data_IF_486507291385
#
_entry.id   IF_486507291385
#
_cell.length_a   1.000
_cell.length_b   1.000
_cell.length_c   1.000
_cell.angle_alpha   90.00
_cell.angle_beta   90.00
_cell.angle_gamma   90.00
#
_symmetry.space_group_name_H-M   'P 1'
#
loop_
_entity.id
_entity.type
_entity.pdbx_description
1 polymer ?
#
# COMPACT_ATOMS: atom_id res chain seq x y z
N UNK A 1 -16.02 -15.92 18.69
CA UNK A 1 -17.33 -15.83 18.01
C UNK A 1 -17.03 -15.73 16.40
N UNK A 2 -17.84 -16.55 15.64
CA UNK A 2 -17.42 -16.05 14.26
C UNK A 2 -18.27 -14.61 13.59
N UNK A 3 -17.52 -13.62 13.42
CA UNK A 3 -18.23 -12.61 13.26
C UNK A 3 -18.51 -12.81 11.37
N UNK A 4 -17.95 -13.27 10.68
CA UNK A 4 -18.35 -13.54 9.11
C UNK A 4 -17.90 -14.71 8.79
N UNK A 5 -18.79 -15.95 8.28
CA UNK A 5 -18.56 -17.19 7.59
C UNK A 5 -18.72 -17.37 6.21
N UNK A 6 -18.08 -17.68 5.78
CA UNK A 6 -18.54 -17.96 4.14
C UNK A 6 -18.07 -19.51 4.10
N UNK A 7 -19.67 -20.31 3.26
CA UNK A 7 -19.95 -21.45 2.94
C UNK A 7 -19.69 -21.40 1.55
N UNK A 8 -18.63 -22.26 1.16
CA UNK A 8 -18.84 -22.77 0.06
C UNK A 8 -19.29 -21.65 -1.04
N UNK A 9 -18.51 -20.49 -0.90
CA UNK A 9 -18.76 -19.51 -1.79
C UNK A 9 -18.31 -19.32 -3.19
N UNK A 10 -19.46 -19.29 -4.41
CA UNK A 10 -18.49 -19.38 -5.63
C UNK A 10 -19.31 -17.68 -6.28
N UNK A 11 -18.90 -17.60 -6.99
CA UNK A 11 -19.06 -16.35 -8.08
C UNK A 11 -18.62 -16.47 -9.05
N UNK A 12 -19.66 -15.43 -10.42
CA UNK A 12 -19.34 -15.43 -12.06
C UNK A 12 -19.47 -14.31 -12.12
N UNK A 13 -19.21 -13.52 -12.89
CA UNK A 13 -19.17 -12.16 -13.50
C UNK A 13 -20.27 -12.43 -14.80
N UNK A 14 -21.50 -11.70 -15.12
CA UNK A 14 -22.36 -11.85 -15.80
C UNK A 14 -21.67 -11.92 -17.39
N UNK A 15 -22.52 -13.09 -18.03
CA UNK A 15 -21.47 -12.48 -19.67
C UNK A 15 -20.00 -13.88 -19.37
N UNK A 16 -19.58 -14.03 -18.14
CA UNK A 16 -18.11 -14.89 -18.26
C UNK A 16 -18.63 -16.20 -17.91
N UNK A 17 -17.97 -17.10 -18.88
CA UNK A 17 -17.56 -18.55 -18.32
C UNK A 17 -16.96 -19.03 -17.31
N UNK A 18 -15.77 -18.36 -16.79
CA UNK A 18 -15.06 -18.34 -15.86
C UNK A 18 -15.68 -18.09 -14.43
N UNK A 19 -15.67 -19.12 -13.58
CA UNK A 19 -15.81 -18.70 -12.16
C UNK A 19 -14.58 -17.46 -11.80
N UNK A 20 -15.36 -16.55 -10.89
CA UNK A 20 -13.83 -15.55 -10.48
C UNK A 20 -13.76 -16.09 -8.94
N UNK A 21 -14.62 -16.45 -7.86
CA UNK A 21 -14.54 -16.97 -6.87
C UNK A 21 -15.18 -18.62 -6.59
N UNK A 22 -14.50 -19.43 -6.49
CA UNK A 22 -15.33 -21.13 -6.57
C UNK A 22 -14.09 -21.80 -5.06
N UNK A 23 -15.64 -22.50 -4.52
CA UNK A 23 -15.72 -23.17 -3.27
C UNK A 23 -15.08 -22.43 -2.22
N UNK A 24 -15.26 -20.93 -2.06
CA UNK A 24 -13.74 -20.33 -1.06
C UNK A 24 -15.03 -20.66 0.11
N UNK A 25 -14.68 -20.68 1.02
CA UNK A 25 -14.72 -21.49 3.06
C UNK A 25 -13.73 -20.46 3.43
N UNK A 26 -13.96 -19.64 4.39
CA UNK A 26 -13.43 -18.53 5.50
C UNK A 26 -14.21 -18.56 6.62
N UNK A 27 -13.74 -18.27 7.67
CA UNK A 27 -14.20 -17.56 8.78
C UNK A 27 -13.03 -16.49 9.83
N UNK A 28 -14.42 -15.42 10.06
CA UNK A 28 -13.71 -14.09 10.58
C UNK A 28 -14.04 -14.09 12.13
N UNK A 29 -12.83 -14.40 13.39
CA UNK A 29 -13.29 -13.93 14.11
C UNK A 29 -13.55 -12.59 14.59
N UNK A 30 -14.41 -12.31 15.63
CA UNK A 30 -14.57 -10.84 16.47
C UNK A 30 -13.49 -10.50 16.61
N UNK A 31 -13.22 -9.47 16.34
CA UNK A 31 -11.33 -8.11 17.55
C UNK A 31 -10.31 -8.93 16.27
N UNK A 32 -9.96 -9.75 15.53
CA UNK A 32 -8.84 -10.51 14.90
C UNK A 32 -8.73 -9.42 13.65
N UNK A 33 -7.42 -9.26 13.80
CA UNK A 33 -6.73 -8.56 12.38
C UNK A 33 -6.42 -9.73 11.16
N UNK A 34 -7.16 -9.59 10.65
CA UNK A 34 -6.99 -10.90 9.41
C UNK A 34 -6.80 -10.44 7.67
N UNK A 35 -5.43 -10.70 7.21
CA UNK A 35 -4.83 -10.57 5.89
C UNK A 35 -5.30 -11.60 5.08
N UNK A 36 -5.69 -10.99 4.13
CA UNK A 36 -5.98 -11.54 2.35
C UNK A 36 -4.40 -11.33 1.76
N UNK A 37 -4.01 -12.50 1.61
CA UNK A 37 -3.01 -12.45 0.46
C UNK A 37 -3.15 -13.32 -0.90
N UNK A 38 -2.52 -13.01 -2.04
CA UNK A 38 -2.42 -13.50 -3.47
C UNK A 38 -2.29 -12.71 -4.28
N UNK A 39 -1.96 -13.84 -5.61
CA UNK A 39 -1.50 -12.69 -6.87
C UNK A 39 -2.29 -11.59 -7.14
N UNK A 40 -2.62 -10.84 -8.12
CA UNK A 40 -2.76 -9.90 -8.96
C UNK A 40 -3.58 -10.42 -9.74
N UNK A 41 -5.40 -10.45 -9.66
CA UNK A 41 -6.22 -10.92 -10.33
C UNK A 41 -7.32 -12.15 -9.57
N UNK A 42 -6.78 -12.80 -8.59
CA UNK A 42 -7.05 -13.81 -8.17
C UNK A 42 -8.44 -13.78 -7.04
N UNK A 43 -9.45 -12.57 -7.57
CA UNK A 43 -10.37 -12.90 -6.97
C UNK A 43 -10.70 -11.80 -5.58
N UNK A 44 -9.23 -11.35 -4.85
CA UNK A 44 -8.80 -10.88 -3.64
C UNK A 44 -10.63 -9.65 -3.74
N UNK A 45 -10.31 -8.94 -4.01
CA UNK A 45 -11.03 -7.92 -4.04
C UNK A 45 -12.62 -7.98 -4.53
N UNK A 46 -12.83 -8.55 -5.44
CA UNK A 46 -14.38 -9.69 -5.56
C UNK A 46 -15.25 -10.08 -4.57
N UNK A 47 -13.94 -10.68 -3.85
CA UNK A 47 -14.75 -11.09 -2.23
C UNK A 47 -14.93 -10.26 -1.44
N UNK A 48 -14.01 -9.31 -1.38
CA UNK A 48 -14.13 -8.26 -0.30
C UNK A 48 -15.47 -7.37 -0.70
N UNK A 49 -15.90 -7.50 -1.48
CA UNK A 49 -17.20 -6.50 -2.16
C UNK A 49 -18.21 -7.61 -2.21
N UNK A 50 -18.15 -8.90 -1.83
CA UNK A 50 -19.36 -9.76 -1.41
C UNK A 50 -19.53 -9.72 -0.17
N UNK A 51 -18.81 -9.35 0.77
CA UNK A 51 -18.93 -8.95 2.22
C UNK A 51 -19.86 -8.04 2.43
N UNK A 52 -20.27 -7.03 1.48
CA UNK A 52 -21.59 -5.53 1.58
C UNK A 52 -22.09 -5.44 0.60
N UNK A 53 -23.49 -5.83 0.84
CA UNK A 53 -24.69 -5.83 -0.45
C UNK A 53 -24.53 -4.55 -1.37
N UNK A 54 -24.30 -3.81 -1.11
CA UNK A 54 -24.45 -2.40 -1.58
C UNK A 54 -22.46 -1.96 -2.58
N UNK A 55 -21.75 -2.98 -2.44
CA UNK A 55 -20.87 -2.71 -3.24
C UNK A 55 -20.51 -4.16 -3.97
N UNK A 56 -21.13 -5.14 -3.87
CA UNK A 56 -21.40 -6.73 -4.32
C UNK A 56 -21.59 -6.26 -5.70
N UNK A 57 -20.36 -7.02 -6.85
CA UNK A 57 -21.21 -7.05 -8.16
C UNK A 57 -22.33 -7.78 -8.60
N UNK A 58 -22.64 -7.37 -9.49
CA UNK A 58 -24.02 -8.86 -10.45
C UNK A 58 -23.16 -9.52 -11.02
N UNK A 59 -23.94 -10.59 -10.76
CA UNK A 59 -23.69 -11.87 -11.08
C UNK A 59 -24.16 -13.05 -10.62
N UNK A 60 -23.68 -14.42 -11.35
CA UNK A 60 -24.27 -15.82 -10.54
C UNK A 60 -23.09 -16.02 -9.14
N UNK A 61 -24.81 -16.46 -8.17
CA UNK A 61 -23.70 -16.47 -6.71
C UNK A 61 -24.32 -18.07 -6.37
N UNK A 62 -23.01 -18.64 -5.53
CA UNK A 62 -23.55 -20.06 -5.24
C UNK A 62 -23.03 -20.03 -3.72
N UNK A 63 -23.34 -20.63 -2.46
CA UNK A 63 -23.14 -20.75 -1.21
C UNK A 63 -23.88 -20.00 -0.55
N UNK A 64 -22.88 -19.45 0.25
CA UNK A 64 -23.58 -18.35 1.45
C UNK A 64 -22.77 -17.79 2.43
N UNK A 65 -22.60 -16.34 2.74
CA UNK A 65 -21.96 -15.88 3.35
C UNK A 65 -22.80 -15.21 4.79
N UNK A 66 -22.84 -15.35 6.03
CA UNK A 66 -23.38 -15.08 6.99
C UNK A 66 -22.75 -14.22 7.49
N UNK A 67 -23.09 -13.30 8.20
CA UNK A 67 -22.73 -12.43 9.23
C UNK A 67 -23.61 -12.06 10.10
N UNK A 68 -22.77 -12.56 11.81
CA UNK A 68 -23.36 -12.62 12.81
C UNK A 68 -24.11 -13.70 13.13
N UNK A 69 -23.90 -15.26 12.23
CA UNK A 69 -24.97 -16.03 11.92
C UNK A 69 -26.08 -16.02 10.99
N UNK A 70 -26.42 -14.76 10.50
CA UNK A 70 -27.32 -14.24 9.76
C UNK A 70 -26.97 -14.47 8.96
N UNK A 71 -27.58 -14.88 7.60
CA UNK A 71 -27.47 -14.31 5.93
C UNK A 71 -27.64 -13.37 5.81
N UNK A 72 -26.52 -12.86 5.16
CA UNK A 72 -25.75 -11.32 4.55
C UNK A 72 -26.83 -10.69 3.69
N UNK A 73 -27.52 -11.69 3.33
CA UNK A 73 -28.64 -11.15 2.45
C UNK A 73 -30.25 -10.93 2.62
N UNK A 74 -30.01 -11.24 4.05
CA UNK A 74 -31.42 -11.33 5.57
C UNK A 74 -31.27 -9.89 5.86
N UNK A 75 -29.36 -9.40 6.27
CA UNK A 75 -29.13 -8.44 6.94
C UNK A 75 -29.51 -7.24 6.40
N UNK A 76 -30.34 -6.02 7.15
CA UNK A 76 -30.83 -5.27 6.86
C UNK A 76 -29.96 -3.98 6.51
N UNK A 77 -30.09 -3.20 5.56
CA UNK A 77 -29.34 -2.11 4.72
C UNK A 77 -28.62 -1.62 5.65
N UNK A 78 -29.23 -1.35 6.68
CA UNK A 78 -28.69 0.28 7.91
C UNK A 78 -27.72 -0.70 9.06
N UNK A 79 -27.94 -1.82 9.20
CA UNK A 79 -26.64 -2.57 10.03
C UNK A 79 -25.48 -2.88 9.30
N UNK A 80 -26.14 -3.33 7.80
CA UNK A 80 -24.88 -3.62 6.83
C UNK A 80 -24.08 -1.84 6.52
N UNK A 81 -24.58 -0.92 6.75
CA UNK A 81 -23.76 0.54 6.73
C UNK A 81 -23.13 0.67 7.61
N UNK A 82 -24.12 0.49 8.60
CA UNK A 82 -23.37 1.07 10.42
C UNK A 82 -22.06 0.10 10.42
N UNK A 83 -22.54 -1.49 10.65
CA UNK A 83 -21.49 -2.53 11.15
C UNK A 83 -20.17 -3.10 10.32
N UNK A 84 -20.48 -2.73 8.86
CA UNK A 84 -19.37 -3.30 7.92
C UNK A 84 -18.99 -2.51 7.22
N UNK A 85 -17.42 -1.56 7.63
CA UNK A 85 -17.15 -0.27 7.14
C UNK A 85 -16.18 -0.91 6.23
N UNK A 86 -15.96 -0.13 4.83
CA UNK A 86 -15.05 -0.28 3.73
C UNK A 86 -14.52 0.67 3.20
N UNK A 87 -13.22 0.63 2.83
CA UNK A 87 -12.37 1.30 2.58
C UNK A 87 -12.01 1.09 1.63
N UNK A 88 -12.14 2.03 0.32
CA UNK A 88 -11.86 1.50 -0.97
C UNK A 88 -10.00 2.02 -1.01
N UNK A 89 -9.49 1.48 -2.20
CA UNK A 89 -8.43 1.71 -2.82
C UNK A 89 -7.80 2.80 -3.07
N UNK A 90 -8.59 3.75 -3.84
CA UNK A 90 -8.58 4.64 -4.42
C UNK A 90 -9.93 5.55 -3.42
N UNK A 91 -9.00 6.71 -2.44
CA UNK A 91 -9.67 7.37 -1.91
C UNK A 91 -10.36 8.69 -2.22
N UNK A 92 -10.14 9.13 -3.98
CA UNK A 92 -11.10 9.78 -4.41
C UNK A 92 -12.40 9.35 -4.69
N UNK A 93 -12.65 8.06 -5.09
CA UNK A 93 -13.86 7.27 -5.41
C UNK A 93 -14.65 7.21 -4.49
N UNK A 94 -14.41 7.58 -3.23
CA UNK A 94 -15.03 7.48 -2.01
C UNK A 94 -15.63 8.79 -1.18
N UNK A 95 -14.66 9.23 -1.39
CA UNK A 95 -14.82 10.97 -0.77
C UNK A 95 -16.32 10.98 -1.61
N UNK A 96 -17.16 12.02 -0.60
CA UNK A 96 -18.46 12.49 -1.62
C UNK A 96 -18.64 14.21 -1.28
N UNK A 97 -17.88 14.67 0.12
CA UNK A 97 -18.06 15.94 0.35
C UNK A 97 -16.64 16.95 -0.17
N UNK A 98 -17.11 18.01 -0.29
CA UNK A 98 -16.15 18.97 -0.35
C UNK A 98 -15.10 19.64 0.92
N UNK A 99 -15.77 19.33 2.01
CA UNK A 99 -15.09 19.58 3.36
C UNK A 99 -14.34 18.71 4.12
N UNK A 100 -13.88 18.54 4.89
CA UNK A 100 -13.40 17.56 5.64
C UNK A 100 -13.81 17.39 6.78
N UNK A 101 -14.56 18.00 7.49
CA UNK A 101 -15.06 17.72 8.46
C UNK A 101 -17.14 17.07 8.08
N UNK A 102 -17.50 17.60 7.23
CA UNK A 102 -18.80 16.91 6.33
C UNK A 102 -18.33 15.71 5.97
N UNK A 103 -17.32 15.50 5.50
CA UNK A 103 -17.13 14.18 5.40
C UNK A 103 -16.61 13.13 6.83
N UNK A 104 -16.41 13.91 7.62
CA UNK A 104 -16.22 12.83 8.91
C UNK A 104 -17.59 12.75 9.08
N UNK A 105 -18.35 13.82 9.01
CA UNK A 105 -20.32 13.18 9.70
C UNK A 105 -21.05 12.81 8.24
N UNK A 106 -20.53 12.77 7.15
CA UNK A 106 -21.53 12.50 6.40
C UNK A 106 -22.21 11.15 6.19
N UNK A 107 -21.73 9.72 7.06
CA UNK A 107 -21.80 9.03 7.04
C UNK A 107 -23.10 8.27 8.14
N UNK A 108 -22.83 9.72 9.10
CA UNK A 108 -23.66 9.51 10.25
C UNK A 108 -24.77 10.39 10.17
N UNK A 109 -25.05 11.44 9.71
CA UNK A 109 -26.27 11.64 8.90
C UNK A 109 -26.68 10.95 8.16
N UNK A 110 -26.23 10.18 6.93
CA UNK A 110 -26.97 9.32 6.48
C UNK A 110 -27.70 8.02 6.96
N UNK A 111 -27.26 7.89 8.04
CA UNK A 111 -27.83 6.84 9.46
C UNK A 111 -29.07 7.14 10.28
N UNK A 112 -29.19 8.95 9.97
CA UNK A 112 -29.91 9.80 10.82
C UNK A 112 -29.75 9.54 12.40
N UNK A 113 -28.52 9.58 12.84
CA UNK A 113 -28.06 10.17 13.92
C UNK A 113 -28.31 11.49 14.36
N UNK A 114 -28.30 11.98 15.62
CA UNK A 114 -28.79 13.66 16.22
C UNK A 114 -27.36 13.93 16.18
N UNK A 115 -27.86 15.24 15.95
CA UNK A 115 -26.92 16.15 16.23
C UNK A 115 -25.55 16.08 16.95
N UNK A 116 -25.88 16.02 18.39
CA UNK A 116 -25.38 15.93 19.60
C UNK A 116 -24.93 15.06 19.50
N UNK A 117 -24.82 13.38 18.90
CA UNK A 117 -23.96 12.39 18.74
C UNK A 117 -23.04 12.49 17.67
N UNK A 118 -23.41 13.14 16.38
CA UNK A 118 -22.56 13.67 15.13
C UNK A 118 -21.54 14.09 15.85
N UNK A 119 -21.43 15.79 16.14
CA UNK A 119 -20.62 16.46 16.80
C UNK A 119 -19.74 15.64 17.93
N UNK A 120 -20.40 14.94 18.44
CA UNK A 120 -19.75 13.79 19.61
C UNK A 120 -18.52 13.15 18.77
N UNK A 121 -18.72 12.24 17.95
CA UNK A 121 -17.96 11.17 17.02
C UNK A 121 -17.36 11.66 16.02
N UNK A 122 -17.95 13.07 15.63
CA UNK A 122 -16.77 13.50 14.74
C UNK A 122 -15.74 14.17 15.47
N UNK A 123 -15.50 15.00 16.67
CA UNK A 123 -14.48 15.45 17.45
C UNK A 123 -13.67 14.35 17.86
N UNK A 124 -14.31 13.30 18.75
CA UNK A 124 -13.22 11.50 18.52
C UNK A 124 -12.46 11.26 17.73
N UNK A 125 -13.40 11.21 16.35
CA UNK A 125 -12.30 10.83 15.32
C UNK A 125 -11.84 11.77 14.82
N UNK A 126 -11.85 12.87 14.67
CA UNK A 126 -11.01 14.11 14.72
C UNK A 126 -9.56 14.42 15.48
N UNK A 127 -9.92 13.96 16.66
CA UNK A 127 -8.95 13.57 17.90
C UNK A 127 -7.83 12.91 17.59
N UNK A 128 -8.45 11.19 17.63
CA UNK A 128 -8.02 10.02 17.76
C UNK A 128 -6.81 9.97 15.86
N UNK A 129 -7.56 10.09 14.93
CA UNK A 129 -6.52 10.06 13.49
C UNK A 129 -5.62 11.74 13.37
N UNK A 130 -5.45 12.51 14.70
CA UNK A 130 -5.26 13.79 14.64
C UNK A 130 -5.62 14.79 13.06
N UNK A 131 -6.76 14.90 13.05
CA UNK A 131 -7.47 15.86 11.93
C UNK A 131 -7.41 17.36 12.37
N UNK A 132 -7.16 17.18 13.37
CA UNK A 132 -7.90 18.64 14.08
C UNK A 132 -7.20 19.96 13.12
N UNK A 133 -5.43 19.74 12.25
CA UNK A 133 -5.17 20.79 12.01
C UNK A 133 -5.56 21.16 10.72
N UNK A 134 -6.61 20.18 9.93
CA UNK A 134 -7.03 20.52 8.58
C UNK A 134 -8.14 20.00 8.53
N UNK A 135 -9.07 19.71 9.61
CA UNK A 135 -10.51 19.89 9.94
C UNK A 135 -11.40 20.79 9.39
N UNK A 136 -11.14 21.98 9.14
CA UNK A 136 -11.78 22.98 8.23
C UNK A 136 -10.97 23.24 6.77
N UNK A 137 -10.34 22.37 6.03
CA UNK A 137 -10.18 22.50 5.03
C UNK A 137 -11.27 22.03 4.33
N UNK A 138 -10.50 22.72 2.48
CA UNK A 138 -11.25 21.70 1.60
C UNK A 138 -10.20 20.12 1.41
N UNK A 139 -11.33 19.24 0.94
CA UNK A 139 -10.78 18.08 0.61
C UNK A 139 -9.62 18.01 -0.49
N UNK A 140 -10.06 18.98 -1.23
CA UNK A 140 -9.00 18.78 -2.53
C UNK A 140 -7.77 19.83 -2.01
N UNK A 141 -7.70 20.33 -1.18
CA UNK A 141 -6.27 21.12 -0.80
C UNK A 141 -5.73 19.62 0.07
N UNK A 142 -5.67 18.46 0.02
CA UNK A 142 -5.26 17.41 1.25
C UNK A 142 -4.28 15.83 0.30
N UNK A 143 -3.41 15.83 0.48
CA UNK A 143 -2.53 14.86 0.16
C UNK A 143 -3.17 13.57 -0.17
N UNK A 144 -2.68 12.86 -0.71
CA UNK A 144 -3.28 11.03 -1.07
C UNK A 144 -3.47 11.01 0.24
N UNK A 145 -2.24 10.67 1.32
CA UNK A 145 -2.36 10.03 2.41
C UNK A 145 -3.52 10.69 3.71
N UNK A 146 -3.47 12.04 3.39
CA UNK A 146 -4.58 12.44 4.01
C UNK A 146 -6.44 11.93 3.47
N UNK A 147 -6.27 12.19 2.46
CA UNK A 147 -7.28 11.56 1.71
C UNK A 147 -8.08 10.29 2.12
N UNK A 148 -7.08 9.31 2.33
CA UNK A 148 -6.66 7.44 2.76
C UNK A 148 -7.41 7.89 4.43
N UNK A 149 -6.89 8.57 4.90
CA UNK A 149 -6.54 8.81 6.75
C UNK A 149 -7.90 9.25 6.66
N UNK A 150 -8.90 10.10 6.25
CA UNK A 150 -9.94 10.45 6.25
C UNK A 150 -11.11 9.42 6.10
N UNK A 151 -11.14 8.85 4.61
CA UNK A 151 -11.81 7.84 4.32
C UNK A 151 -11.96 6.81 5.60
N UNK A 152 -10.79 6.40 5.85
CA UNK A 152 -10.80 6.06 7.44
C UNK A 152 -11.42 6.14 8.82
N UNK A 153 -11.31 7.49 8.60
CA UNK A 153 -11.94 8.03 9.79
C UNK A 153 -12.96 8.54 9.92
N UNK A 154 -13.60 8.56 8.60
CA UNK A 154 -15.29 8.99 8.26
C UNK A 154 -16.19 7.60 8.32
N UNK A 155 -15.30 6.30 7.97
CA UNK A 155 -15.40 5.12 8.07
C UNK A 155 -16.09 4.74 9.67
N UNK A 156 -14.82 5.11 10.70
CA UNK A 156 -14.70 4.46 11.53
C UNK A 156 -15.88 5.23 12.62
N UNK A 157 -16.19 6.17 12.22
CA UNK A 157 -17.16 7.25 12.72
C UNK A 157 -18.54 6.24 13.18
N UNK A 158 -19.03 5.76 12.47
CA UNK A 158 -19.73 4.95 12.23
C UNK A 158 -20.22 3.69 13.84
N UNK A 159 -18.66 3.70 13.84
CA UNK A 159 -18.16 2.45 14.46
C UNK A 159 -18.69 1.20 14.21
N UNK A 160 -18.18 0.60 13.04
CA UNK A 160 -18.03 -0.74 12.57
C UNK A 160 -17.38 -1.73 13.56
N UNK A 161 -18.01 -2.74 13.42
CA UNK A 161 -17.91 -3.87 13.94
C UNK A 161 -16.69 -4.86 13.09
N UNK A 162 -16.45 -4.44 12.18
CA UNK A 162 -16.09 -5.49 10.59
C UNK A 162 -15.01 -4.57 10.19
N UNK A 163 -14.46 -3.93 9.78
CA UNK A 163 -13.58 -2.84 8.95
C UNK A 163 -13.29 -3.60 7.90
N UNK A 164 -13.23 -3.55 6.62
CA UNK A 164 -13.01 -4.36 5.19
C UNK A 164 -12.28 -3.11 4.61
N UNK A 165 -10.64 -3.77 3.90
CA UNK A 165 -9.57 -2.57 3.37
C UNK A 165 -9.28 -3.16 2.42
N UNK A 166 -9.58 -2.91 1.10
CA UNK A 166 -9.25 -3.23 -0.31
C UNK A 166 -7.90 -2.44 -0.84
N UNK A 167 -6.61 -2.74 -0.58
CA UNK A 167 -5.45 -2.21 -0.63
C UNK A 167 -5.30 -0.97 -0.32
N UNK A 168 -5.74 -0.39 0.73
CA UNK A 168 -5.87 1.05 0.65
C UNK A 168 -4.38 1.71 0.82
N UNK A 169 -2.90 0.93 1.04
CA UNK A 169 -1.94 1.66 0.30
C UNK A 169 -1.46 1.62 -0.76
N UNK A 170 -2.07 1.00 -1.65
CA UNK A 170 -1.09 0.98 -3.38
C UNK A 170 -1.28 2.43 -3.38
N UNK A 171 -1.62 3.63 -3.52
CA UNK A 171 -1.75 4.79 -3.73
C UNK A 171 -1.05 5.84 -3.25
N UNK A 172 -0.30 5.22 -1.78
CA UNK A 172 0.52 6.15 -1.20
C UNK A 172 2.21 5.82 -0.60
N UNK A 173 2.63 6.93 -0.67
CA UNK A 173 4.10 7.23 -0.75
C UNK A 173 4.66 5.99 0.73
N UNK A 174 5.70 5.41 0.49
CA UNK A 174 6.16 4.14 1.43
C UNK A 174 6.08 4.72 3.31
N UNK A 175 6.28 6.24 3.39
CA UNK A 175 5.69 6.92 5.15
C UNK A 175 4.33 6.37 4.72
N UNK A 176 3.46 7.55 4.09
CA UNK A 176 2.35 7.57 4.44
C UNK A 176 1.82 6.36 4.32
N UNK A 177 2.16 5.38 3.94
CA UNK A 177 1.32 3.47 3.51
C UNK A 177 2.04 2.97 5.13
N UNK A 178 3.47 3.29 5.74
CA UNK A 178 3.50 2.24 6.91
C UNK A 178 2.47 3.29 8.06
N UNK A 179 2.56 4.75 7.83
CA UNK A 179 1.79 5.46 9.32
C UNK A 179 0.29 4.77 9.33
N UNK A 180 -0.71 4.80 8.29
CA UNK A 180 -1.65 4.02 7.90
C UNK A 180 -1.61 3.24 8.29
N UNK A 181 -1.03 1.79 8.14
CA UNK A 181 -1.21 0.57 8.46
C UNK A 181 -0.93 0.49 9.73
N UNK A 182 0.07 1.66 10.32
CA UNK A 182 0.07 1.51 11.96
C UNK A 182 -1.15 1.84 12.44
N UNK A 183 -1.67 2.80 11.64
CA UNK A 183 -3.15 3.26 12.24
C UNK A 183 -4.14 2.18 12.71
N UNK A 184 -4.08 1.47 11.37
CA UNK A 184 -5.28 0.11 11.19
C UNK A 184 -4.71 -0.65 12.68
N UNK A 185 -3.53 -0.78 12.86
CA UNK A 185 -3.61 -2.03 13.93
C UNK A 185 -3.83 -1.64 15.36
N UNK A 186 -3.83 0.18 15.35
CA UNK A 186 -4.08 0.38 16.61
C UNK A 186 -5.24 0.82 16.55
N UNK A 187 -6.52 0.78 15.65
CA UNK A 187 -7.70 0.45 15.97
C UNK A 187 -8.24 -1.27 15.77
N UNK A 188 -7.32 -1.70 15.53
CA UNK A 188 -7.67 -3.19 15.42
C UNK A 188 -7.39 -3.74 17.45
N UNK A 189 -6.34 -2.88 17.16
CA UNK A 189 -5.76 -3.64 19.21
C UNK A 189 -6.48 -2.40 20.38
N UNK A 190 -6.72 -1.15 19.65
CA UNK A 190 -7.21 -0.18 20.85
C UNK A 190 -8.68 0.09 20.74
N UNK A 191 -9.41 -0.52 20.13
CA UNK A 191 -10.74 -0.02 19.86
C UNK A 191 -11.61 -1.72 19.48
N UNK A 192 -10.66 -2.68 19.40
CA UNK A 192 -11.12 -3.97 18.95
C UNK A 192 -12.06 -4.23 17.97
N UNK A 193 -12.05 -3.36 16.73
CA UNK A 193 -12.60 -3.49 15.52
C UNK A 193 -12.48 -4.68 14.75
N UNK A 194 -12.58 -5.45 14.37
CA UNK A 194 -12.62 -6.60 13.38
C UNK A 194 -11.62 -5.90 12.22
N UNK A 195 -10.53 -6.80 11.42
CA UNK A 195 -10.26 -5.96 10.94
C UNK A 195 -9.50 -7.02 9.35
N UNK A 196 -10.19 -6.41 8.19
CA UNK A 196 -10.04 -7.72 7.14
C UNK A 196 -9.20 -6.97 5.82
N UNK A 197 -8.43 -7.14 5.53
CA UNK A 197 -7.44 -6.47 4.72
C UNK A 197 -6.91 -7.39 3.35
N UNK A 198 -6.93 -6.66 2.59
CA UNK A 198 -5.80 -6.86 1.35
C UNK A 198 -4.62 -5.62 1.21
N UNK A 199 -3.50 -6.32 1.35
CA UNK A 199 -2.02 -5.42 1.16
C UNK A 199 -1.30 -6.15 0.12
N UNK A 200 -0.73 -5.44 -0.60
CA UNK A 200 0.98 -5.46 -1.58
C UNK A 200 1.77 -5.57 0.04
N UNK A 201 2.17 -4.98 0.58
CA UNK A 201 3.34 -4.41 1.41
C UNK A 201 2.99 -5.29 2.99
N UNK A 202 2.96 -6.50 2.32
CA UNK A 202 2.59 -8.04 3.54
C UNK A 202 3.48 -7.51 4.33
N UNK A 203 4.78 -7.49 4.36
CA UNK A 203 5.80 -7.56 5.61
C UNK A 203 5.79 -6.29 6.98
N UNK A 204 5.07 -5.20 6.79
CA UNK A 204 4.31 -4.66 6.82
C UNK A 204 3.35 -4.93 8.39
N UNK A 205 2.58 -5.43 7.76
CA UNK A 205 1.10 -6.33 8.86
C UNK A 205 0.84 -7.64 9.04
N UNK A 206 1.73 -8.41 8.00
CA UNK A 206 1.99 -9.72 8.29
C UNK A 206 2.35 -10.29 10.15
N UNK A 207 3.06 -9.88 10.46
CA UNK A 207 3.68 -9.95 11.59
C UNK A 207 2.63 -9.58 12.85
N UNK A 208 1.84 -8.89 12.54
CA UNK A 208 0.47 -8.37 13.30
C UNK A 208 -0.74 -8.98 12.86
N UNK A 209 -0.63 -10.05 12.19
CA UNK A 209 -1.88 -10.62 12.02
C UNK A 209 -2.34 -12.26 12.85
N UNK A 210 -3.27 -12.05 13.07
CA UNK A 210 -4.16 -13.10 14.29
C UNK A 210 -4.30 -14.57 13.12
N UNK A 211 -4.77 -14.34 11.74
CA UNK A 211 -5.32 -14.78 10.64
C UNK A 211 -4.44 -14.77 9.16
N UNK A 212 -3.82 -15.33 8.18
CA UNK A 212 -3.66 -15.05 6.97
C UNK A 212 -4.26 -16.22 5.88
N UNK A 213 -5.11 -15.46 5.35
CA UNK A 213 -5.69 -16.21 4.15
C UNK A 213 -5.38 -16.13 2.27
N UNK A 214 -4.59 -17.34 1.85
CA UNK A 214 -3.81 -17.59 0.40
C UNK A 214 -5.02 -17.73 -0.40
N UNK A 215 -5.47 -16.83 -1.48
CA UNK A 215 -6.11 -17.12 -2.19
C UNK A 215 -5.01 -17.29 -3.31
N UNK A 216 -5.61 -18.50 -4.42
CA UNK A 216 -4.73 -18.56 -5.48
C UNK A 216 -5.81 -19.25 -6.41
N UNK A 217 -6.38 -18.30 -7.76
CA UNK A 217 -7.00 -18.55 -8.90
C UNK A 217 -8.70 -18.67 -8.60
N UNK A 218 -8.89 -18.34 -8.01
CA UNK A 218 -10.48 -17.53 -7.00
C UNK A 218 -10.59 -18.47 -6.22
N UNK A 219 -9.54 -19.57 -5.14
CA UNK A 219 -10.30 -20.42 -4.29
C UNK A 219 -8.99 -19.66 -3.44
N UNK A 220 -9.71 -20.81 -1.89
CA UNK A 220 -9.09 -20.02 -0.58
C UNK A 220 -7.79 -21.26 -0.56
N UNK A 221 -6.83 -21.29 -1.61
CA UNK A 221 -5.71 -22.18 -1.25
C UNK A 221 -5.15 -22.86 0.21
N UNK A 222 -4.86 -21.88 1.37
CA UNK A 222 -4.59 -22.37 2.59
C UNK A 222 -4.81 -21.14 3.26
N UNK A 223 -4.87 -21.28 4.55
CA UNK A 223 -5.44 -20.72 5.74
C UNK A 223 -4.59 -20.74 7.26
N UNK A 224 -4.28 -19.62 7.98
CA UNK A 224 -3.87 -20.49 9.47
C UNK A 224 -2.84 -18.89 10.08
N UNK A 225 -2.30 -19.33 10.93
CA UNK A 225 -1.06 -18.32 11.54
C UNK A 225 -0.05 -17.29 10.74
N UNK A 226 0.62 -16.50 10.72
CA UNK A 226 1.31 -16.08 9.78
C UNK A 226 2.91 -17.67 9.80
N UNK A 227 3.03 -17.47 10.98
CA UNK A 227 4.06 -18.47 10.84
C UNK A 227 4.06 -20.14 10.68
N UNK A 228 2.51 -20.48 10.53
CA UNK A 228 2.38 -21.92 9.70
C UNK A 228 1.92 -21.42 8.15
N UNK A 229 1.72 -20.18 7.49
CA UNK A 229 1.25 -20.11 6.72
C UNK A 229 3.08 -20.05 5.87
N UNK A 230 4.22 -19.18 6.48
CA UNK A 230 4.93 -19.40 5.81
C UNK A 230 5.54 -20.28 5.62
N UNK A 231 5.20 -21.74 6.72
CA UNK A 231 5.85 -22.73 6.78
C UNK A 231 5.56 -23.69 5.59
N UNK A 232 3.91 -23.40 5.57
CA UNK A 232 3.35 -24.26 4.16
C UNK A 232 4.21 -23.79 2.61
N UNK A 233 4.41 -22.18 2.45
CA UNK A 233 4.19 -21.59 1.51
C UNK A 233 5.61 -22.06 1.58
N UNK A 234 6.67 -22.25 2.04
CA UNK A 234 7.88 -22.74 1.74
C UNK A 234 7.88 -24.05 1.34
N UNK A 235 7.25 -24.82 2.24
CA UNK A 235 7.17 -26.37 1.78
C UNK A 235 6.60 -26.65 0.94
N UNK A 236 5.61 -25.93 0.31
CA UNK A 236 4.86 -25.78 -1.15
C UNK A 236 6.21 -25.37 -2.03
N UNK A 237 6.84 -24.41 -1.84
CA UNK A 237 7.38 -23.85 -3.06
C UNK A 237 6.50 -22.79 -3.96
N UNK A 238 5.82 -22.33 -3.06
CA UNK A 238 4.36 -21.13 -3.60
C UNK A 238 5.51 -20.12 -3.83
N UNK A 239 5.06 -19.35 -4.58
CA UNK A 239 5.74 -17.76 -5.12
C UNK A 239 5.47 -16.59 -4.09
N UNK A 240 4.08 -16.70 -3.70
CA UNK A 240 3.77 -15.53 -2.32
C UNK A 240 4.69 -15.80 -1.30
N UNK A 241 5.73 -16.67 -0.90
CA UNK A 241 6.75 -16.84 -0.14
C UNK A 241 7.69 -16.01 0.36
N UNK A 242 7.91 -15.29 -1.63
CA UNK A 242 8.92 -14.10 -1.27
C UNK A 242 8.02 -12.98 -1.44
N UNK A 243 6.98 -12.46 -0.70
CA UNK A 243 6.64 -11.67 0.05
C UNK A 243 5.82 -11.74 1.31
N UNK A 244 6.78 -12.89 1.90
CA UNK A 244 6.79 -12.78 3.68
C UNK A 244 7.84 -12.41 4.11
N UNK A 245 7.60 -11.81 5.47
CA UNK A 245 8.89 -10.79 6.25
C UNK A 245 9.90 -11.49 6.02
N UNK A 246 10.93 -10.90 5.95
CA UNK A 246 12.07 -10.72 5.63
C UNK A 246 13.40 -11.60 6.78
N UNK A 247 12.97 -11.67 8.07
CA UNK A 247 12.98 -12.38 8.95
C UNK A 247 12.97 -14.56 9.00
N UNK A 248 11.60 -13.95 8.54
CA UNK A 248 10.98 -15.54 8.34
C UNK A 248 11.67 -16.15 6.53
N UNK A 249 11.86 -15.44 5.83
CA UNK A 249 12.77 -15.65 4.70
C UNK A 249 14.13 -16.45 4.85
N UNK A 250 14.55 -15.26 5.63
CA UNK A 250 16.40 -15.99 5.92
C UNK A 250 16.43 -17.02 6.97
N UNK A 251 14.96 -17.48 7.54
CA UNK A 251 14.76 -18.72 8.44
C UNK A 251 14.70 -19.40 7.85
N UNK A 252 13.90 -19.64 6.90
CA UNK A 252 13.76 -20.57 5.39
C UNK A 252 14.91 -20.90 4.79
N UNK A 253 15.72 -20.46 4.74
CA UNK A 253 17.28 -20.80 4.60
C UNK A 253 18.41 -21.19 4.91
N UNK A 254 17.72 -21.98 6.75
CA UNK A 254 18.21 -22.34 7.47
C UNK A 254 17.72 -23.72 7.89
N UNK A 255 18.56 -24.15 8.37
CA UNK A 255 18.06 -25.59 9.12
C UNK A 255 17.33 -25.60 10.47
N UNK A 256 17.02 -24.58 10.96
CA UNK A 256 16.59 -24.23 12.46
C UNK A 256 15.59 -24.76 12.89
N UNK A 257 15.56 -25.01 14.14
CA UNK A 257 14.58 -26.15 14.89
C UNK A 257 13.74 -24.89 15.72
N UNK A 258 14.35 -23.91 15.87
CA UNK A 258 13.97 -22.71 16.73
C UNK A 258 12.54 -22.08 16.14
N UNK A 259 12.11 -21.53 16.96
CA UNK A 259 10.78 -20.54 16.48
C UNK A 259 10.80 -19.65 15.11
N UNK A 260 9.92 -19.81 13.96
CA UNK A 260 10.13 -18.65 13.10
C UNK A 260 9.93 -17.18 12.93
N UNK A 261 10.75 -16.09 12.95
CA UNK A 261 10.55 -14.81 13.67
C UNK A 261 9.93 -14.18 12.35
N UNK A 262 9.11 -13.55 12.68
CA UNK A 262 8.49 -12.56 11.78
C UNK A 262 8.84 -11.18 12.28
N UNK A 263 9.41 -10.69 12.96
CA UNK A 263 9.80 -9.04 12.99
C UNK A 263 11.32 -9.55 12.98
N UNK A 264 11.89 -8.03 12.41
CA UNK A 264 13.40 -7.87 12.81
C UNK A 264 13.89 -7.79 14.10
N UNK A 265 13.00 -7.92 15.27
CA UNK A 265 13.76 -7.90 16.65
C UNK A 265 13.33 -9.15 16.73
N UNK A 266 12.67 -10.16 16.44
CA UNK A 266 12.21 -11.48 16.57
C UNK A 266 13.48 -12.68 15.76
N UNK A 267 13.62 -11.76 14.69
CA UNK A 267 15.09 -12.41 13.69
C UNK A 267 16.25 -12.30 14.20
N UNK A 268 16.57 -10.79 15.24
CA UNK A 268 17.89 -10.81 15.34
C UNK A 268 17.73 -11.63 16.84
N UNK A 269 17.32 -12.17 17.70
CA UNK A 269 17.15 -13.10 18.75
C UNK A 269 16.97 -14.26 18.25
N UNK A 270 16.44 -14.81 17.10
CA UNK A 270 16.61 -16.02 16.45
C UNK A 270 17.89 -16.12 15.86
N UNK A 271 18.66 -15.05 15.69
CA UNK A 271 19.84 -15.20 14.82
C UNK A 271 21.32 -15.77 15.48
N UNK A 272 21.01 -15.05 17.28
CA UNK A 272 21.90 -15.11 18.13
C UNK A 272 21.82 -16.39 18.36
N UNK A 273 20.68 -16.85 19.12
CA UNK A 273 20.01 -18.26 19.28
C UNK A 273 20.68 -19.17 18.57
N UNK A 274 20.19 -18.76 16.83
CA UNK A 274 20.67 -20.33 16.03
C UNK A 274 22.70 -20.34 16.22
N UNK A 275 23.01 -19.17 15.98
CA UNK A 275 24.36 -19.24 16.07
C UNK A 275 25.16 -20.26 17.48
N UNK A 276 24.84 -19.98 18.70
CA UNK A 276 24.74 -20.47 19.79
C UNK A 276 24.45 -22.23 19.68
N UNK A 277 22.96 -22.12 19.13
CA UNK A 277 22.73 -23.97 18.78
C UNK A 277 23.51 -24.43 17.65
N UNK A 278 24.33 -23.96 16.68
CA UNK A 278 25.27 -24.38 15.82
C UNK A 278 26.52 -24.37 16.33
N UNK A 279 27.13 -23.41 17.32
CA UNK A 279 28.30 -23.29 18.13
C UNK A 279 29.21 -22.18 16.97
N UNK A 280 28.77 -21.35 16.18
CA UNK A 280 29.25 -20.67 15.21
C UNK A 280 30.28 -19.62 15.76
N UNK A 281 31.88 -20.22 15.75
CA UNK A 281 32.49 -18.96 16.08
C UNK A 281 32.84 -17.76 15.34
N UNK A 282 32.96 -16.57 16.18
CA UNK A 282 32.67 -15.29 15.52
C UNK A 282 33.73 -15.12 14.93
N UNK A 283 34.67 -15.72 14.48
CA UNK A 283 35.95 -16.36 13.52
C UNK A 283 35.58 -16.72 12.10
N UNK A 284 34.85 -17.54 12.20
CA UNK A 284 33.62 -17.73 11.32
C UNK A 284 33.17 -16.93 10.40
N UNK A 285 32.63 -15.91 11.42
CA UNK A 285 31.48 -15.16 10.68
C UNK A 285 32.30 -13.93 10.01
N UNK A 286 33.19 -13.57 10.88
CA UNK A 286 34.52 -12.79 10.07
C UNK A 286 35.48 -12.99 8.60
N UNK A 287 35.43 -14.33 8.91
CA UNK A 287 35.76 -14.81 7.65
C UNK A 287 34.80 -14.97 6.41
N UNK A 288 33.80 -15.43 6.67
CA UNK A 288 32.69 -15.16 5.86
C UNK A 288 32.38 -13.99 5.25
N UNK A 289 32.24 -13.08 6.45
CA UNK A 289 31.92 -11.27 5.53
C UNK A 289 33.28 -11.15 4.59
N UNK A 290 34.62 -11.70 4.95
CA UNK A 290 35.86 -10.79 4.19
C UNK A 290 35.44 -11.64 2.86
N UNK A 291 35.25 -12.81 2.99
CA UNK A 291 34.53 -13.48 1.76
C UNK A 291 33.55 -12.56 0.61
N UNK A 292 32.99 -12.19 0.90
CA UNK A 292 31.60 -11.82 0.62
C UNK A 292 32.11 -10.86 0.48
N UNK A 293 32.94 -9.41 0.84
CA UNK A 293 33.73 -8.86 0.87
C UNK A 293 34.39 -8.49 -0.86
N UNK A 294 35.08 -9.62 -0.50
CA UNK A 294 36.03 -9.63 -1.59
C UNK A 294 35.17 -10.46 -3.20
N UNK A 295 34.06 -10.92 -2.60
CA UNK A 295 33.62 -11.34 -3.58
C UNK A 295 32.75 -10.09 -4.41
N UNK A 296 31.98 -9.01 -3.64
CA UNK A 296 31.51 -7.51 -4.00
C UNK A 296 32.09 -6.57 -4.81
N UNK A 297 34.01 -6.94 -4.36
CA UNK A 297 35.15 -6.11 -4.90
C UNK A 297 35.22 -6.22 -6.18
N UNK A 298 35.31 -7.86 -6.51
CA UNK A 298 35.23 -8.60 -8.00
C UNK A 298 34.17 -8.41 -8.23
N UNK A 299 33.19 -8.63 -7.96
CA UNK A 299 32.14 -8.08 -9.03
C UNK A 299 32.11 -6.83 -9.28
N UNK A 300 31.98 -5.79 -8.83
CA UNK A 300 32.28 -4.64 -8.67
C UNK A 300 33.59 -4.37 -9.83
N UNK A 301 34.31 -4.87 -9.89
CA UNK A 301 35.99 -4.63 -10.94
C UNK A 301 35.43 -5.56 -12.24
N UNK A 302 34.58 -7.04 -12.03
CA UNK A 302 33.82 -7.25 -13.12
C UNK A 302 32.73 -6.49 -14.06
N UNK A 303 32.22 -5.94 -13.60
CA UNK A 303 31.00 -4.79 -14.03
C UNK A 303 31.81 -3.70 -14.58
N UNK A 304 33.22 -3.17 -13.70
CA UNK A 304 34.00 -1.93 -13.80
C UNK A 304 34.40 -2.56 -14.96
N UNK A 305 35.12 -3.91 -15.65
CA UNK A 305 35.58 -4.18 -16.64
C UNK A 305 34.89 -4.35 -17.82
N UNK A 306 33.51 -4.80 -17.76
CA UNK A 306 32.57 -4.99 -18.82
C UNK A 306 32.39 -3.27 -18.84
N UNK A 307 32.29 -2.87 -17.69
CA UNK A 307 31.58 -0.90 -18.51
C UNK A 307 32.91 -0.25 -18.63
N UNK A 308 34.23 -0.47 -18.30
CA UNK A 308 35.16 0.07 -18.68
C UNK A 308 35.78 0.88 -19.92
N UNK A 309 35.17 0.12 -21.07
CA UNK A 309 35.59 0.41 -22.67
C UNK A 309 34.67 1.69 -22.54
N UNK A 310 33.42 2.12 -21.74
CA UNK A 310 32.88 3.18 -22.02
C UNK A 310 32.81 3.70 -21.44
N UNK A 311 33.81 4.03 -20.03
CA UNK A 311 34.68 5.28 -19.46
C UNK A 311 35.36 6.03 -20.20
N UNK A 312 36.22 5.47 -21.29
CA UNK A 312 37.21 6.30 -21.52
C UNK A 312 36.90 7.33 -22.85
N UNK A 313 35.81 7.30 -22.80
CA UNK A 313 35.32 8.59 -24.14
C UNK A 313 34.55 9.32 -23.36
N UNK A 314 34.40 9.30 -22.01
CA UNK A 314 33.09 10.62 -21.67
C UNK A 314 33.65 11.37 -21.06
N UNK A 315 34.57 12.09 -20.72
CA UNK A 315 35.30 13.41 -20.11
C UNK A 315 34.75 14.27 -20.68
N UNK A 316 34.44 15.02 -22.13
CA UNK A 316 34.23 15.86 -22.92
C UNK A 316 32.59 16.23 -23.42
N UNK A 317 31.35 14.70 -23.25
CA UNK A 317 30.20 14.81 -23.89
C UNK A 317 29.27 15.75 -22.69
N UNK A 318 28.76 16.41 -23.31
CA UNK A 318 27.48 17.17 -22.54
C UNK A 318 26.55 15.83 -21.64
N UNK A 319 25.96 16.58 -20.67
CA UNK A 319 24.85 15.45 -19.69
C UNK A 319 23.82 15.43 -20.89
N UNK A 320 23.01 14.46 -20.54
CA UNK A 320 21.93 13.93 -21.68
C UNK A 320 20.72 14.90 -21.10
N UNK A 321 20.71 15.21 -19.85
CA UNK A 321 19.94 16.34 -18.75
C UNK A 321 20.20 17.34 -18.13
N UNK A 322 20.51 18.18 -18.13
CA UNK A 322 20.93 19.22 -17.15
C UNK A 322 19.90 20.26 -16.70
N UNK A 323 19.20 20.28 -15.53
CA UNK A 323 18.24 21.35 -14.92
C UNK A 323 19.03 22.03 -14.01
N UNK A 324 19.03 23.71 -14.25
CA UNK A 324 19.69 24.57 -13.52
C UNK A 324 18.90 25.44 -12.66
N UNK A 325 18.95 25.52 -11.68
CA UNK A 325 18.23 26.78 -10.79
C UNK A 325 16.13 26.97 -11.27
N UNK A 326 15.87 25.38 -11.06
CA UNK A 326 14.75 25.56 -11.58
C UNK A 326 13.36 25.76 -10.44
N UNK A 327 12.24 26.74 -11.46
CA UNK A 327 11.49 27.30 -10.23
C UNK A 327 10.21 26.97 -11.05
N UNK A 328 9.09 26.00 -10.78
CA UNK A 328 7.51 26.07 -11.09
C UNK A 328 6.69 26.09 -10.47
N UNK A 329 5.30 26.71 -10.70
CA UNK A 329 4.28 26.25 -10.12
C UNK A 329 3.20 26.07 -11.12
N UNK A 330 1.97 25.56 -10.64
CA UNK A 330 1.16 25.75 -12.08
C UNK A 330 0.06 26.84 -12.73
N UNK A 331 0.14 28.17 -11.47
CA UNK A 331 -0.78 28.72 -11.42
C UNK A 331 -0.28 30.10 -10.78
N UNK A 332 -0.36 31.22 -11.32
CA UNK A 332 0.85 32.55 -10.98
C UNK A 332 0.89 32.84 -9.32
N UNK A 333 -0.43 32.40 -8.72
CA UNK A 333 -1.00 32.06 -7.14
C UNK A 333 -0.92 31.27 -6.31
N UNK A 334 -0.55 30.22 -7.10
CA UNK A 334 -0.02 28.94 -6.56
C UNK A 334 1.55 28.93 -5.79
N UNK A 335 1.57 27.78 -4.71
CA UNK A 335 3.00 27.75 -4.16
C UNK A 335 3.38 27.03 -5.25
N UNK A 336 5.25 27.42 -5.08
CA UNK A 336 5.98 26.61 -5.86
C UNK A 336 6.60 25.01 -5.76
N UNK A 337 6.05 24.13 -6.85
CA UNK A 337 5.75 23.12 -6.60
C UNK A 337 7.43 22.04 -6.57
N UNK A 338 8.27 23.25 -7.52
CA UNK A 338 9.99 22.94 -7.52
C UNK A 338 10.18 24.11 -7.33
N UNK A 339 11.00 24.35 -6.64
CA UNK A 339 12.23 25.24 -5.77
C UNK A 339 13.42 24.86 -5.77
N UNK A 340 14.52 25.69 -6.62
CA UNK A 340 16.03 25.73 -7.18
C UNK A 340 16.47 24.57 -7.48
N UNK A 341 15.32 23.66 -8.41
CA UNK A 341 15.76 22.13 -8.65
C UNK A 341 17.25 22.36 -9.48
N UNK A 342 18.54 21.92 -9.14
CA UNK A 342 19.67 21.61 -10.03
C UNK A 342 19.90 20.18 -9.73
N UNK A 343 19.52 19.22 -11.31
CA UNK A 343 20.19 17.96 -11.63
C UNK A 343 20.96 18.18 -12.84
N UNK A 344 21.97 16.88 -13.03
CA UNK A 344 22.26 16.51 -13.81
C UNK A 344 22.44 14.89 -13.99
N UNK A 345 22.45 14.43 -15.01
CA UNK A 345 21.96 12.82 -15.61
C UNK A 345 22.91 12.77 -16.60
N UNK A 346 24.17 11.87 -16.74
CA UNK A 346 25.06 11.78 -17.93
C UNK A 346 24.56 10.76 -19.11
N UNK A 347 24.64 10.67 -19.53
CA UNK A 347 24.31 9.72 -21.04
C UNK A 347 24.51 8.03 -20.31
N UNK A 348 23.30 7.19 -20.67
CA UNK A 348 23.71 6.11 -20.15
C UNK A 348 23.70 5.89 -18.66
N UNK A 349 23.33 6.66 -18.08
CA UNK A 349 23.05 6.40 -16.50
C UNK A 349 21.52 6.56 -16.00
N UNK A 350 21.26 5.15 -15.14
CA UNK A 350 19.95 4.86 -14.36
C UNK A 350 19.94 5.99 -13.66
N UNK A 351 18.67 6.95 -13.24
CA UNK A 351 18.62 7.85 -12.15
C UNK A 351 17.64 7.64 -11.92
N UNK A 352 17.28 7.46 -10.13
CA UNK A 352 15.98 7.21 -9.58
C UNK A 352 15.86 8.82 -8.85
N UNK A 353 14.75 9.32 -9.36
CA UNK A 353 14.34 10.78 -8.46
C UNK A 353 13.04 10.17 -7.63
N UNK A 354 13.66 10.09 -5.85
CA UNK A 354 12.84 9.30 -4.84
C UNK A 354 12.25 10.77 -4.07
N UNK A 355 10.86 10.58 -3.57
CA UNK A 355 10.46 11.33 -2.31
C UNK A 355 9.11 11.02 -2.09
N UNK A 356 8.73 11.68 -0.90
CA UNK A 356 6.98 11.58 -0.67
C UNK A 356 6.06 11.67 -1.67
N UNK A 357 4.83 11.63 -1.79
CA UNK A 357 3.74 12.21 -2.31
C UNK A 357 4.24 13.94 -2.53
N UNK A 358 3.73 14.53 -3.36
CA UNK A 358 3.56 16.04 -3.75
C UNK A 358 4.60 16.43 -3.58
N UNK A 359 5.73 15.95 -3.73
CA UNK A 359 7.47 16.65 -3.70
C UNK A 359 7.78 16.89 -4.96
N UNK A 360 6.51 17.05 -6.28
CA UNK A 360 7.07 17.29 -7.32
C UNK A 360 7.77 16.45 -8.28
N UNK A 361 7.73 15.20 -8.17
CA UNK A 361 8.51 14.27 -8.78
C UNK A 361 7.78 14.27 -10.48
N UNK A 362 7.04 13.74 -10.57
CA UNK A 362 6.13 13.95 -11.81
C UNK A 362 5.59 14.95 -12.22
N UNK A 363 5.98 16.40 -11.18
CA UNK A 363 6.36 17.50 -12.19
C UNK A 363 7.30 17.71 -12.84
N UNK A 364 8.58 17.20 -12.13
CA UNK A 364 9.80 17.52 -12.93
C UNK A 364 9.82 16.47 -14.11
N UNK A 365 9.16 15.35 -13.97
CA UNK A 365 9.23 14.58 -15.47
C UNK A 365 8.79 15.34 -16.47
N UNK A 366 7.48 16.05 -16.06
CA UNK A 366 7.08 16.90 -17.12
C UNK A 366 7.26 18.20 -17.67
N UNK A 367 8.10 18.86 -16.88
CA UNK A 367 9.36 19.77 -17.19
C UNK A 367 10.06 19.06 -18.20
N UNK A 368 10.59 18.36 -17.93
CA UNK A 368 11.80 17.36 -18.58
C UNK A 368 10.93 16.92 -20.02
N UNK A 369 9.44 16.37 -20.08
CA UNK A 369 8.94 16.03 -20.95
C UNK A 369 8.13 17.30 -22.37
N UNK A 370 8.80 18.73 -21.46
CA UNK A 370 7.68 19.58 -22.04
C UNK A 370 6.35 19.70 -21.93
N UNK A 371 6.08 18.72 -21.50
CA UNK A 371 4.06 18.86 -20.62
C UNK A 371 3.93 20.59 -20.17
N UNK A 372 5.02 20.87 -19.41
CA UNK A 372 4.91 22.49 -18.84
C UNK A 372 6.42 22.93 -18.65
N UNK A 373 6.06 24.41 -18.60
CA UNK A 373 7.58 25.06 -18.59
C UNK A 373 7.30 25.65 -17.52
N UNK A 374 9.28 26.06 -16.75
CA UNK A 374 9.17 26.77 -15.50
C UNK A 374 9.44 27.82 -16.16
N UNK A 375 8.76 28.87 -14.66
CA UNK A 375 8.95 30.40 -15.03
C UNK A 375 10.67 30.75 -14.75
N UNK A 376 11.54 30.32 -13.99
CA UNK A 376 12.89 30.41 -13.52
C UNK A 376 13.49 29.16 -13.90
N UNK A 377 14.95 29.28 -14.44
CA UNK A 377 16.06 28.41 -14.52
C UNK A 377 15.70 27.74 -15.99
N UNK A 378 17.15 26.81 -15.90
CA UNK A 378 17.18 26.22 -17.82
C UNK A 378 16.94 24.64 -17.62
N UNK A 379 16.47 24.16 -18.73
CA UNK A 379 16.39 22.82 -19.05
C UNK A 379 17.64 22.69 -20.38
N UNK A 380 18.71 22.00 -19.97
CA UNK A 380 19.34 21.34 -21.12
C UNK A 380 19.34 20.01 -21.48
N UNK A 381 18.76 19.71 -22.63
CA UNK A 381 18.96 18.32 -23.11
C UNK A 381 20.34 18.11 -24.13
N UNK A 382 20.88 16.92 -24.24
CA UNK A 382 22.15 16.89 -24.55
C UNK A 382 23.07 18.37 -25.37
N UNK A 383 23.19 19.04 -24.19
CA UNK A 383 23.59 20.06 -23.86
C UNK A 383 23.70 21.34 -25.00
N UNK A 384 21.90 21.46 -25.00
CA UNK A 384 21.08 22.05 -26.36
C UNK A 384 20.00 22.71 -25.06
N UNK A 385 20.57 24.26 -24.69
CA UNK A 385 19.57 25.01 -24.47
C UNK A 385 17.85 24.94 -25.31
N UNK A 386 17.14 24.24 -24.12
CA UNK A 386 15.67 23.93 -24.96
C UNK A 386 15.00 24.98 -24.34
N UNK A 387 15.10 26.05 -25.14
CA UNK A 387 14.34 27.11 -25.01
C UNK A 387 12.87 27.34 -25.66
N UNK A 388 11.25 27.19 -25.06
CA UNK A 388 10.58 27.24 -25.27
C UNK A 388 10.40 27.74 -26.39
N UNK A 389 10.11 27.92 -27.53
CA UNK A 389 9.83 28.53 -28.26
C UNK A 389 8.13 28.57 -28.58
N UNK A 390 7.34 29.69 -27.89
CA UNK A 390 6.33 30.26 -28.19
C UNK A 390 5.35 29.53 -29.52
N UNK A 391 4.80 28.85 -29.58
CA UNK A 391 4.27 28.49 -31.14
C UNK A 391 3.83 29.33 -31.77
N UNK A 392 4.05 30.79 -32.08
CA UNK A 392 3.15 31.85 -32.85
C UNK A 392 2.38 30.97 -33.50
N UNK A 393 0.87 31.97 -32.70
CA UNK A 393 -0.16 32.18 -33.48
C UNK A 393 0.26 33.02 -34.96
N UNK A 394 0.03 32.14 -36.39
CA UNK A 394 0.06 32.67 -37.40
C UNK A 394 -1.25 33.59 -37.08
N UNK A 395 -1.28 34.79 -37.60
CA UNK A 395 -2.64 35.32 -37.94
C UNK A 395 -2.77 35.26 -39.47
N UNK A 396 -3.51 34.59 -39.60
CA UNK A 396 -3.92 34.72 -41.07
C UNK A 396 -4.75 36.03 -41.22
N UNK A 397 -4.08 36.44 -42.39
CA UNK A 397 -4.92 37.65 -43.10
C UNK A 397 -5.24 37.13 -44.32
#
# INVERSE_FOLDING_TARGET
MNLVEIKDFGFSYPESSRKVLEHVNLNIKEGTLNVIMGRSGCGKSTLLRQLKSVLAPAGEKEGEILYRNIPLRDTDHRTQSQEIGFVMQNPDNQIVTDKVWHELAFGLESLGYDNATIRLRVAEMASYFGIQKWFYKNVSELSGGQKQLLNLASVMAMHPSLLILDEPTSQLDPIAASDFLETVKKINRDIGTTVLLTEHRLQDIIPYADQVFVMDEGTLFMEGTPREIGTKLKEQHHGMFLSMPVPMQIYAGTESTLTCPLTVSEGRQWIREYIEEKGIKKEQIQQANQRLERQGEKNKNETAGLFGHFKRQKENTPPAIQMKDVWFRYEKDSPDVIQDLSLEVKKGEFYALVGGNGTGKSTTLSLLGRVHQPYSGRIYLDGKDRVWRRSGRRSAR
#
